data_IF_102528224812
#
_entry.id   IF_102528224812
#
_cell.length_a   1.000
_cell.length_b   1.000
_cell.length_c   1.000
_cell.angle_alpha   90.00
_cell.angle_beta   90.00
_cell.angle_gamma   90.00
#
_symmetry.space_group_name_H-M   'P 1'
#
loop_
_entity.id
_entity.type
_entity.pdbx_description
1 polymer ?
#
# COMPACT_ATOMS: atom_id res chain seq x y z
N UNK A 1 37.13 61.19 9.46
CA UNK A 1 35.89 60.70 9.35
C UNK A 1 35.90 58.89 8.94
N UNK A 2 36.16 58.43 10.17
CA UNK A 2 34.57 57.75 10.73
C UNK A 2 34.26 56.60 9.82
N UNK A 3 34.72 55.11 10.47
CA UNK A 3 33.49 54.35 11.61
C UNK A 3 32.78 54.20 11.31
N UNK A 4 32.17 52.48 11.29
CA UNK A 4 31.99 51.19 12.47
C UNK A 4 31.47 50.06 11.89
N UNK A 5 31.99 49.18 11.72
CA UNK A 5 31.78 47.98 12.78
C UNK A 5 30.24 47.80 12.25
N UNK A 6 30.76 45.78 12.58
CA UNK A 6 29.96 44.83 12.51
C UNK A 6 28.46 44.86 12.63
N UNK A 7 27.32 43.88 12.18
CA UNK A 7 26.60 43.04 13.07
C UNK A 7 26.27 41.81 12.49
N UNK A 8 27.16 40.63 12.86
CA UNK A 8 26.80 39.73 13.19
C UNK A 8 25.20 39.01 13.14
N UNK A 9 24.40 38.61 12.12
CA UNK A 9 23.25 37.98 13.03
C UNK A 9 23.42 36.63 12.57
N UNK A 10 22.97 35.68 13.66
CA UNK A 10 22.98 33.95 13.87
C UNK A 10 21.43 34.11 13.79
N UNK A 11 21.74 33.23 12.27
CA UNK A 11 20.32 32.41 12.34
C UNK A 11 20.10 31.08 13.44
N UNK A 12 19.62 31.08 13.99
CA UNK A 12 19.37 30.19 15.17
C UNK A 12 18.35 29.09 14.59
N UNK A 13 18.77 28.56 14.12
CA UNK A 13 18.06 26.90 14.13
C UNK A 13 16.94 26.51 15.02
N UNK A 14 15.81 26.60 14.93
CA UNK A 14 15.26 26.33 16.17
C UNK A 14 14.93 24.65 16.30
N UNK A 15 16.15 23.54 17.08
CA UNK A 15 16.11 22.83 17.56
C UNK A 15 15.23 22.50 18.79
N UNK A 16 13.89 22.34 18.46
CA UNK A 16 12.89 21.84 20.21
C UNK A 16 13.57 20.19 20.28
N UNK A 17 13.64 19.61 21.54
CA UNK A 17 13.87 18.84 21.76
C UNK A 17 12.83 18.15 22.34
N UNK A 18 12.21 17.20 21.91
CA UNK A 18 10.24 16.12 22.54
C UNK A 18 11.40 15.42 23.38
N UNK A 19 10.73 15.47 24.47
CA UNK A 19 10.95 14.52 25.61
C UNK A 19 10.77 12.93 25.16
N UNK A 20 11.31 11.84 25.11
CA UNK A 20 10.95 10.98 25.25
C UNK A 20 11.25 10.51 26.90
N UNK A 21 10.25 9.69 27.82
CA UNK A 21 10.24 8.97 29.01
C UNK A 21 10.70 7.38 28.43
N UNK A 22 11.84 6.83 28.85
CA UNK A 22 11.91 5.25 28.59
C UNK A 22 11.04 5.07 30.58
N UNK A 23 10.33 3.48 30.28
CA UNK A 23 10.12 2.80 31.25
C UNK A 23 10.76 1.41 31.22
N UNK A 24 11.55 0.98 31.86
CA UNK A 24 12.07 -0.44 31.76
C UNK A 24 11.15 -1.16 32.99
N UNK A 25 11.06 -2.64 32.73
CA UNK A 25 10.66 -4.20 33.48
C UNK A 25 10.17 -4.52 32.89
N UNK A 26 10.24 -6.16 32.47
CA UNK A 26 11.11 -6.71 33.20
C UNK A 26 11.50 -8.65 32.95
N UNK A 27 12.48 -8.85 32.76
CA UNK A 27 13.24 -10.62 32.49
C UNK A 27 12.15 -11.64 33.13
N UNK A 28 11.70 -12.59 31.81
CA UNK A 28 12.33 -14.07 32.96
C UNK A 28 11.97 -14.53 31.53
N UNK A 29 12.94 -16.11 32.04
CA UNK A 29 13.47 -17.02 31.04
C UNK A 29 12.90 -18.51 31.43
N UNK A 30 12.55 -18.91 30.67
CA UNK A 30 13.28 -20.97 30.62
C UNK A 30 12.22 -21.67 29.81
N UNK A 31 12.47 -22.52 28.68
CA UNK A 31 12.62 -23.79 28.75
C UNK A 31 11.46 -24.86 28.43
N UNK A 32 11.20 -26.26 27.81
CA UNK A 32 11.40 -26.63 26.96
C UNK A 32 10.75 -27.87 26.68
N UNK A 33 9.96 -28.30 25.45
CA UNK A 33 10.25 -29.84 25.49
C UNK A 33 9.57 -30.32 23.89
N UNK A 34 9.86 -30.61 23.16
CA UNK A 34 9.57 -31.48 22.15
C UNK A 34 9.27 -33.08 22.49
N UNK A 35 7.86 -32.88 22.05
CA UNK A 35 8.00 -34.63 22.12
C UNK A 35 6.66 -35.09 20.58
N UNK A 36 7.60 -35.90 19.97
CA UNK A 36 6.89 -36.34 18.33
C UNK A 36 6.67 -37.71 18.51
N UNK A 37 5.25 -38.08 18.41
CA UNK A 37 4.67 -39.50 18.48
C UNK A 37 4.44 -39.66 16.92
N UNK A 38 5.52 -40.52 16.39
CA UNK A 38 4.41 -41.37 15.58
C UNK A 38 3.47 -42.51 15.47
N UNK A 39 2.41 -42.47 14.72
CA UNK A 39 1.55 -43.76 15.01
C UNK A 39 1.16 -44.22 13.63
N UNK A 40 1.67 -44.94 13.15
CA UNK A 40 1.26 -45.59 11.96
C UNK A 40 0.02 -46.87 12.07
N UNK A 41 -1.29 -46.29 11.45
CA UNK A 41 -2.18 -47.53 12.00
C UNK A 41 -2.59 -47.63 10.40
N UNK A 42 -2.52 -49.04 9.94
CA UNK A 42 -2.97 -49.59 8.35
C UNK A 42 -4.76 -49.33 8.04
N UNK A 43 -5.14 -48.96 6.87
CA UNK A 43 -6.42 -49.13 6.36
C UNK A 43 -7.17 -50.52 6.17
N UNK A 44 -8.20 -50.12 6.10
CA UNK A 44 -8.91 -50.81 5.16
C UNK A 44 -9.68 -50.30 4.25
N UNK A 45 -9.47 -50.72 3.09
CA UNK A 45 -9.65 -50.29 1.60
C UNK A 45 -11.84 -50.69 1.41
N UNK A 46 -11.67 -49.00 1.22
CA UNK A 46 -12.95 -48.72 0.10
C UNK A 46 -12.98 -48.16 -0.95
N UNK A 47 -13.54 -48.88 -1.58
CA UNK A 47 -13.68 -48.37 -2.98
C UNK A 47 -15.29 -47.24 -3.16
N UNK A 48 -14.88 -46.40 -2.93
CA UNK A 48 -15.57 -44.71 -3.41
C UNK A 48 -15.18 -44.08 -4.33
N UNK A 49 -16.83 -44.52 -5.37
CA UNK A 49 -16.55 -44.40 -6.69
C UNK A 49 -17.02 -42.49 -6.50
N UNK A 50 -15.90 -41.68 -6.29
CA UNK A 50 -16.10 -40.30 -6.62
C UNK A 50 -16.75 -39.74 -7.75
N UNK A 51 -17.68 -39.67 -8.48
CA UNK A 51 -18.49 -38.55 -9.22
C UNK A 51 -17.64 -37.23 -8.92
N UNK A 52 -16.78 -37.22 -10.00
CA UNK A 52 -15.91 -35.82 -10.13
C UNK A 52 -16.89 -35.15 -10.57
N UNK A 53 -17.73 -33.78 -9.71
CA UNK A 53 -18.20 -32.79 -10.26
C UNK A 53 -17.77 -31.93 -10.27
N UNK A 54 -16.93 -31.48 -11.63
CA UNK A 54 -16.65 -30.39 -11.51
C UNK A 54 -17.22 -29.11 -11.65
N UNK A 55 -16.53 -28.60 -10.13
CA UNK A 55 -16.75 -27.26 -9.70
C UNK A 55 -16.75 -26.07 -11.10
N UNK A 56 -17.87 -25.87 -11.28
CA UNK A 56 -17.97 -25.04 -12.53
C UNK A 56 -16.84 -23.48 -12.35
N UNK A 57 -15.84 -22.98 -12.93
CA UNK A 57 -15.27 -22.02 -12.97
C UNK A 57 -16.33 -20.81 -13.33
N UNK A 58 -16.10 -20.11 -12.46
CA UNK A 58 -16.50 -19.10 -12.35
C UNK A 58 -16.29 -17.91 -13.72
N UNK A 59 -17.03 -17.55 -14.13
CA UNK A 59 -17.14 -16.80 -15.56
C UNK A 59 -15.82 -15.67 -15.48
N UNK A 60 -14.81 -15.29 -15.89
CA UNK A 60 -13.87 -14.39 -15.77
C UNK A 60 -14.32 -12.60 -16.39
N UNK A 61 -13.94 -12.04 -15.72
CA UNK A 61 -14.52 -10.37 -16.15
C UNK A 61 -13.94 -10.11 -17.61
N UNK A 62 -13.03 -10.59 -18.12
CA UNK A 62 -11.86 -10.34 -19.28
C UNK A 62 -12.42 -11.91 -20.14
N UNK A 63 -12.06 -11.99 -21.09
CA UNK A 63 -12.48 -13.59 -21.78
C UNK A 63 -13.29 -13.83 -22.49
N UNK A 64 -14.50 -13.05 -22.75
CA UNK A 64 -15.82 -12.77 -23.47
C UNK A 64 -15.69 -13.39 -25.31
N UNK A 65 -14.33 -13.60 -25.70
CA UNK A 65 -13.78 -13.52 -27.04
C UNK A 65 -13.67 -14.97 -27.00
N UNK A 66 -13.29 -15.65 -25.88
CA UNK A 66 -12.52 -17.27 -26.12
C UNK A 66 -13.73 -18.33 -25.95
N UNK A 67 -14.05 -19.50 -26.83
CA UNK A 67 -14.80 -20.37 -27.02
C UNK A 67 -14.42 -21.50 -25.91
N UNK A 68 -13.04 -21.43 -25.33
CA UNK A 68 -12.74 -22.58 -24.17
C UNK A 68 -12.21 -21.56 -23.08
N UNK A 69 -12.09 -22.34 -21.72
CA UNK A 69 -11.75 -22.15 -20.38
C UNK A 69 -9.76 -21.83 -20.50
N UNK A 70 -9.40 -20.89 -20.07
CA UNK A 70 -7.99 -20.68 -20.15
C UNK A 70 -7.32 -22.14 -19.27
N UNK A 71 -6.26 -22.15 -19.74
CA UNK A 71 -5.26 -23.55 -19.13
C UNK A 71 -4.93 -23.07 -17.64
N UNK A 72 -4.58 -23.79 -17.20
CA UNK A 72 -4.10 -23.79 -15.11
C UNK A 72 -3.01 -22.85 -15.99
N UNK A 73 -2.02 -23.10 -16.66
CA UNK A 73 -0.96 -22.49 -17.01
C UNK A 73 -0.87 -21.05 -17.07
N UNK A 74 -1.22 -20.50 -17.86
CA UNK A 74 -2.08 -19.22 -18.17
C UNK A 74 -2.53 -18.57 -16.82
N UNK A 75 -3.79 -19.12 -16.16
CA UNK A 75 -3.95 -18.84 -14.96
C UNK A 75 -3.31 -18.27 -14.46
N UNK A 76 -2.27 -19.36 -13.90
CA UNK A 76 -1.06 -19.37 -12.68
C UNK A 76 -0.22 -17.70 -13.40
N UNK A 77 -0.59 -17.52 -14.46
CA UNK A 77 1.06 -16.49 -14.94
C UNK A 77 -0.04 -15.24 -15.18
N UNK A 78 -0.98 -15.17 -15.19
CA UNK A 78 -2.06 -13.85 -14.90
C UNK A 78 -2.84 -13.27 -13.81
N UNK A 79 -2.84 -13.90 -12.78
CA UNK A 79 -2.92 -14.06 -11.36
C UNK A 79 -2.07 -13.13 -11.23
N UNK A 80 -2.67 -12.28 -10.09
CA UNK A 80 -1.81 -11.01 -9.67
C UNK A 80 -2.06 -11.05 -8.18
N UNK A 81 -2.98 -11.84 -7.39
CA UNK A 81 -3.69 -11.85 -6.28
C UNK A 81 -2.65 -12.61 -5.23
N UNK A 82 -1.37 -13.52 -5.59
CA UNK A 82 -0.14 -13.74 -5.10
C UNK A 82 0.43 -12.57 -4.18
N UNK A 83 0.58 -11.07 -4.98
CA UNK A 83 1.47 -10.03 -4.82
C UNK A 83 0.15 -8.95 -4.05
N UNK A 84 -0.81 -9.39 -4.95
CA UNK A 84 -1.67 -7.43 -5.26
C UNK A 84 -2.27 -7.36 -3.74
N UNK A 85 -2.83 -8.61 -3.53
CA UNK A 85 -3.24 -8.78 -1.94
C UNK A 85 -2.95 -7.75 -0.76
N UNK A 86 -1.89 -7.75 -0.92
CA UNK A 86 -0.94 -5.47 -0.20
C UNK A 86 -1.77 -4.76 -0.37
N UNK A 87 -2.72 -4.75 -1.83
CA UNK A 87 -2.98 -3.31 -2.11
C UNK A 87 -5.07 -3.67 -1.19
N UNK A 88 -5.23 -4.14 -0.86
CA UNK A 88 -6.69 -4.59 -0.31
C UNK A 88 -7.22 -3.32 0.39
N UNK A 89 -6.53 -3.17 1.66
CA UNK A 89 -7.38 -1.82 2.10
C UNK A 89 -7.50 -0.85 1.22
N UNK A 90 -6.47 -0.59 0.14
CA UNK A 90 -7.02 1.00 -0.77
C UNK A 90 -7.52 0.60 -1.85
N UNK A 91 -8.04 -0.77 -2.50
CA UNK A 91 -9.20 -0.71 -3.37
C UNK A 91 -10.43 -0.68 -1.94
N UNK A 92 -10.61 -0.95 -0.93
CA UNK A 92 -11.54 -1.07 0.06
C UNK A 92 -12.17 0.59 0.00
N UNK A 93 -10.77 1.59 0.26
CA UNK A 93 -10.92 2.71 0.54
C UNK A 93 -11.50 3.53 -0.42
N UNK A 94 -10.55 2.93 -1.70
CA UNK A 94 -11.15 3.74 -3.46
C UNK A 94 -12.87 2.80 -3.44
N UNK A 95 -12.72 1.91 -3.11
CA UNK A 95 -14.32 1.36 -3.19
C UNK A 95 -15.65 2.51 -2.45
N UNK A 96 -15.21 2.59 -1.65
CA UNK A 96 -16.47 3.37 -0.29
C UNK A 96 -16.19 4.34 -0.59
N UNK A 97 -14.99 5.50 -1.00
CA UNK A 97 -15.27 6.64 -1.84
C UNK A 97 -16.01 6.98 -3.17
N UNK A 98 -15.66 5.91 -4.20
CA UNK A 98 -16.59 5.78 -5.09
C UNK A 98 -18.14 5.22 -5.04
N UNK A 99 -18.27 4.04 -4.20
CA UNK A 99 -19.98 4.22 -3.66
C UNK A 99 -20.73 5.37 -3.21
N UNK A 100 -19.68 5.88 -2.67
CA UNK A 100 -20.29 7.26 -1.64
C UNK A 100 -20.86 8.62 -2.54
N UNK A 101 -19.88 8.77 -3.61
CA UNK A 101 -19.96 9.46 -5.18
C UNK A 101 -21.56 9.40 -5.53
N UNK A 102 -21.09 7.98 -6.58
CA UNK A 102 -22.56 7.21 -6.87
C UNK A 102 -23.88 7.65 -6.30
N UNK A 103 -23.94 7.32 -5.36
CA UNK A 103 -25.59 7.77 -4.89
C UNK A 103 -25.51 9.46 -4.48
N UNK A 104 -24.72 9.91 -4.57
CA UNK A 104 -24.59 11.51 -4.17
C UNK A 104 -24.89 12.01 -5.94
N UNK A 105 -24.62 11.26 -6.77
CA UNK A 105 -24.88 11.46 -7.91
C UNK A 105 -26.21 11.09 -8.57
N UNK A 106 -26.97 9.93 -7.54
CA UNK A 106 -27.94 9.42 -7.97
C UNK A 106 -28.21 8.29 -8.95
N UNK A 107 -26.63 7.58 -9.34
CA UNK A 107 -26.63 6.45 -9.64
C UNK A 107 -26.71 5.39 -8.90
N UNK A 108 -27.11 5.32 -7.38
CA UNK A 108 -27.20 4.24 -6.56
C UNK A 108 -27.92 4.87 -5.62
N UNK A 109 -28.91 3.93 -4.85
CA UNK A 109 -29.62 4.19 -3.81
C UNK A 109 -28.93 4.75 -2.85
N UNK A 110 -29.04 5.00 -1.33
CA UNK A 110 -28.15 5.56 -0.23
C UNK A 110 -28.78 4.30 0.48
N UNK A 111 -29.35 3.50 0.08
CA UNK A 111 -29.49 2.29 0.55
C UNK A 111 -29.10 1.02 -0.05
N UNK A 112 -28.25 0.58 -0.82
CA UNK A 112 -27.53 0.54 -1.65
C UNK A 112 -25.50 0.81 -1.69
N UNK A 113 -25.64 1.93 -1.28
CA UNK A 113 -24.47 2.46 -0.78
C UNK A 113 -24.27 2.23 0.60
N UNK A 114 -25.14 2.19 1.68
CA UNK A 114 -24.81 2.16 3.16
C UNK A 114 -24.89 0.49 3.31
N UNK A 115 -25.30 -0.58 2.21
CA UNK A 115 -24.99 -2.01 2.32
C UNK A 115 -23.73 -2.18 1.63
N UNK A 116 -23.02 -1.67 0.98
CA UNK A 116 -22.00 -1.49 0.06
C UNK A 116 -20.65 -1.15 1.25
N UNK A 117 -20.87 -0.36 1.54
CA UNK A 117 -19.81 0.65 3.30
C UNK A 117 -19.61 -0.70 3.84
N UNK A 118 -20.99 -1.19 4.52
CA UNK A 118 -20.87 -2.00 5.48
C UNK A 118 -20.39 -3.64 4.90
N UNK A 119 -20.39 -4.01 3.89
CA UNK A 119 -19.76 -5.41 3.47
C UNK A 119 -18.61 -5.07 3.26
N UNK A 120 -18.03 -3.92 2.63
CA UNK A 120 -16.48 -3.25 2.72
C UNK A 120 -16.24 -3.47 4.08
N UNK A 121 -16.93 -2.66 5.13
CA UNK A 121 -15.95 -2.92 6.49
C UNK A 121 -15.94 -4.15 7.01
N UNK A 122 -16.56 -5.23 6.40
CA UNK A 122 -16.65 -6.54 7.29
C UNK A 122 -15.84 -7.65 6.45
N UNK A 123 -15.91 -6.92 5.08
CA UNK A 123 -14.26 -7.85 4.55
C UNK A 123 -13.19 -7.45 4.90
N UNK A 124 -12.71 -6.26 5.33
CA UNK A 124 -11.51 -5.98 5.82
C UNK A 124 -11.37 -5.93 7.22
N UNK A 125 -12.42 -6.26 8.14
CA UNK A 125 -11.98 -7.28 9.38
C UNK A 125 -12.44 -8.27 9.70
N UNK A 126 -12.53 -9.17 7.84
CA UNK A 126 -12.29 -10.74 7.97
C UNK A 126 -10.37 -10.83 7.19
N UNK A 127 -10.44 -9.96 6.38
CA UNK A 127 -8.66 -10.15 6.07
C UNK A 127 -7.88 -9.59 7.35
N UNK A 128 -8.39 -8.34 7.86
CA UNK A 128 -7.23 -8.16 9.02
C UNK A 128 -7.41 -9.30 10.05
N UNK A 129 -8.40 -10.39 10.50
CA UNK A 129 -8.28 -11.34 11.37
C UNK A 129 -7.97 -12.67 10.71
N UNK A 130 -6.83 -12.66 9.45
CA UNK A 130 -6.81 -13.26 8.69
C UNK A 130 -8.00 -14.26 8.32
N UNK A 131 -8.88 -14.04 8.64
CA UNK A 131 -10.22 -15.37 7.77
C UNK A 131 -11.28 -15.24 6.69
N UNK A 132 -10.35 -14.42 6.02
CA UNK A 132 -10.44 -13.69 4.76
C UNK A 132 -9.97 -14.85 3.61
N UNK A 133 -10.35 -15.93 3.23
CA UNK A 133 -10.19 -16.62 1.99
C UNK A 133 -9.78 -16.21 0.67
N UNK A 134 -8.41 -15.95 0.90
CA UNK A 134 -8.28 -15.47 -0.91
C UNK A 134 -8.63 -16.23 -1.92
N UNK A 135 -8.36 -16.60 -3.15
CA UNK A 135 -9.30 -17.15 -4.27
C UNK A 135 -8.00 -17.27 -5.42
N UNK A 136 -7.14 -17.70 -5.85
CA UNK A 136 -6.27 -17.65 -6.76
C UNK A 136 -7.46 -18.10 -8.53
N UNK A 137 -8.10 -18.75 -8.39
CA UNK A 137 -9.18 -18.50 -9.64
C UNK A 137 -9.87 -17.28 -9.89
N UNK A 138 -9.64 -15.77 -8.98
CA UNK A 138 -10.23 -14.65 -8.96
C UNK A 138 -9.10 -14.48 -8.90
N UNK A 139 -8.78 -13.33 -10.28
CA UNK A 139 -6.92 -13.45 -10.53
C UNK A 139 -6.91 -12.27 -10.05
N UNK A 140 -7.08 -11.22 -9.35
CA UNK A 140 -6.86 -9.53 -8.73
C UNK A 140 -7.39 -9.32 -7.31
N UNK A 141 -6.32 -8.81 -6.26
CA UNK A 141 -7.34 -8.40 -5.23
C UNK A 141 -8.83 -7.97 -5.32
N UNK A 142 -9.31 -7.40 -6.78
CA UNK A 142 -10.69 -6.47 -6.98
C UNK A 142 -11.83 -7.82 -7.26
N UNK A 143 -11.21 -8.46 -8.09
CA UNK A 143 -12.28 -9.68 -7.90
C UNK A 143 -12.82 -10.67 -6.85
N UNK A 144 -11.45 -11.30 -5.96
CA UNK A 144 -11.44 -11.60 -4.69
C UNK A 144 -12.68 -10.43 -3.85
N UNK A 145 -12.56 -8.93 -3.91
CA UNK A 145 -13.24 -8.24 -2.65
C UNK A 145 -14.65 -7.99 -3.44
N UNK A 146 -14.79 -7.92 -4.48
CA UNK A 146 -15.82 -7.75 -5.55
C UNK A 146 -17.08 -9.09 -5.34
N UNK A 147 -16.11 -9.99 -6.07
CA UNK A 147 -17.12 -11.11 -5.41
C UNK A 147 -17.66 -11.74 -4.16
N UNK A 148 -16.65 -11.39 -2.73
CA UNK A 148 -16.91 -11.39 -1.37
C UNK A 148 -18.03 -10.59 -1.06
N UNK A 149 -18.16 -9.38 -1.81
CA UNK A 149 -19.01 -8.32 -1.02
C UNK A 149 -20.19 -8.54 -1.73
N UNK A 150 -20.62 -9.05 -3.27
CA UNK A 150 -21.82 -10.12 -3.98
C UNK A 150 -22.42 -11.06 -2.70
N UNK A 151 -21.26 -11.93 -2.52
CA UNK A 151 -21.43 -13.26 -1.44
C UNK A 151 -22.09 -12.56 -0.52
N UNK A 152 -22.44 -10.81 -0.28
CA UNK A 152 -22.53 -10.40 1.17
C UNK A 152 -23.78 -9.98 1.52
N UNK A 153 -23.94 -9.02 -0.05
CA UNK A 153 -25.15 -8.24 0.42
C UNK A 153 -25.89 -8.29 -1.55
N UNK A 154 -25.29 -9.36 -1.73
CA UNK A 154 -25.95 -9.48 -2.99
C UNK A 154 -26.08 -8.05 -4.44
N UNK A 155 -27.05 -8.18 -4.80
CA UNK A 155 -27.40 -7.11 -6.03
C UNK A 155 -27.01 -5.60 -5.64
N UNK A 156 -26.86 -5.22 -4.69
CA UNK A 156 -26.26 -4.31 -4.89
C UNK A 156 -24.82 -4.06 -4.84
N UNK A 157 -24.15 -5.12 -4.71
CA UNK A 157 -22.63 -4.86 -5.19
C UNK A 157 -22.11 -4.65 -6.50
N UNK A 158 -23.33 -5.63 -7.29
CA UNK A 158 -22.79 -5.36 -8.52
C UNK A 158 -23.30 -3.86 -9.26
N UNK A 159 -23.46 -2.92 -8.76
CA UNK A 159 -23.97 -1.33 -8.66
C UNK A 159 -22.55 -0.79 -8.49
N UNK A 160 -21.82 -1.59 -7.90
CA UNK A 160 -20.44 -0.39 -7.58
C UNK A 160 -19.70 -0.44 -8.57
N UNK A 161 -18.93 -1.36 -9.70
CA UNK A 161 -18.55 -1.08 -11.11
C UNK A 161 -19.01 -0.19 -11.82
N UNK A 162 -20.30 0.82 -11.41
CA UNK A 162 -20.86 1.78 -12.32
C UNK A 162 -19.76 2.76 -13.15
N UNK A 163 -19.30 3.28 -13.77
CA UNK A 163 -18.75 4.42 -14.18
C UNK A 163 -17.42 4.25 -13.75
N UNK A 164 -16.67 2.41 -13.49
CA UNK A 164 -15.66 2.52 -13.07
C UNK A 164 -14.62 1.90 -13.72
N UNK A 165 -13.22 1.50 -13.82
CA UNK A 165 -12.49 0.16 -14.83
C UNK A 165 -11.59 -0.25 -13.87
N UNK A 166 -11.21 -1.59 -14.40
CA UNK A 166 -10.02 -2.20 -13.48
C UNK A 166 -9.39 -0.78 -13.69
N UNK A 167 -8.57 -0.40 -14.91
CA UNK A 167 -7.55 0.55 -15.35
C UNK A 167 -7.43 1.65 -14.06
N UNK A 168 -8.50 2.54 -14.13
CA UNK A 168 -8.46 3.48 -13.11
C UNK A 168 -8.49 3.09 -11.47
N UNK A 169 -9.33 2.24 -11.19
CA UNK A 169 -9.16 1.05 -9.82
C UNK A 169 -7.80 1.10 -9.52
N UNK A 170 -7.32 0.22 -10.41
CA UNK A 170 -5.82 -0.26 -9.93
C UNK A 170 -4.74 0.72 -9.59
N UNK A 171 -4.64 1.96 -10.60
CA UNK A 171 -3.74 3.10 -10.32
C UNK A 171 -4.15 3.87 -9.27
N UNK A 172 -5.51 3.79 -8.62
CA UNK A 172 -6.10 4.72 -7.81
C UNK A 172 -5.38 3.99 -6.32
N UNK A 173 -5.48 2.94 -6.57
CA UNK A 173 -5.13 1.92 -5.15
C UNK A 173 -3.60 2.00 -5.18
N UNK A 174 -2.83 1.86 -6.33
CA UNK A 174 -1.77 1.76 -6.21
C UNK A 174 -0.45 3.03 -5.49
N UNK A 175 -1.25 4.01 -6.37
CA UNK A 175 -1.08 5.64 -5.74
C UNK A 175 -1.00 5.56 -4.34
N UNK A 176 -2.38 5.29 -3.54
CA UNK A 176 -2.65 5.01 -2.03
C UNK A 176 -1.58 4.93 -1.91
N UNK A 177 -1.35 3.51 -2.08
CA UNK A 177 -0.21 2.41 -1.41
C UNK A 177 1.29 3.28 -1.51
N UNK A 178 1.74 3.67 -2.62
CA UNK A 178 2.90 4.31 -2.83
C UNK A 178 2.78 5.76 -2.01
N UNK A 179 2.08 6.42 -1.50
CA UNK A 179 1.95 7.52 -0.60
C UNK A 179 2.56 7.04 0.64
N UNK A 180 1.24 5.80 1.27
CA UNK A 180 1.15 5.53 2.46
C UNK A 180 2.64 4.51 3.00
N UNK A 181 3.45 4.03 1.71
CA UNK A 181 5.00 3.60 1.29
C UNK A 181 6.02 4.91 1.69
N UNK A 182 5.68 5.60 0.73
CA UNK A 182 6.66 6.79 1.47
C UNK A 182 6.64 7.55 2.55
N UNK A 183 5.59 7.32 3.36
CA UNK A 183 5.31 8.08 4.23
C UNK A 183 6.08 7.21 5.65
N UNK A 184 5.84 5.89 5.30
CA UNK A 184 6.56 4.73 6.38
C UNK A 184 8.18 4.85 6.04
N UNK A 185 8.75 4.81 4.79
CA UNK A 185 10.32 5.24 4.40
C UNK A 185 10.38 6.43 4.80
N UNK A 186 9.93 7.39 4.82
CA UNK A 186 10.62 8.51 5.61
C UNK A 186 10.87 8.69 7.28
N UNK A 187 9.56 8.25 7.65
CA UNK A 187 9.50 8.12 8.77
C UNK A 187 10.77 7.13 9.55
N UNK A 188 11.02 6.05 9.00
CA UNK A 188 12.29 5.19 9.41
C UNK A 188 13.71 5.84 8.55
N UNK A 189 13.61 6.31 7.87
CA UNK A 189 14.88 7.46 7.07
C UNK A 189 15.19 8.71 8.82
N UNK A 190 14.51 8.83 8.73
CA UNK A 190 14.23 10.07 10.17
C UNK A 190 14.52 9.02 11.67
N UNK A 191 14.69 7.98 12.21
CA UNK A 191 14.49 7.84 12.80
C UNK A 191 15.90 7.12 12.93
N UNK A 192 16.38 6.37 11.77
CA UNK A 192 17.77 6.05 11.29
C UNK A 192 18.86 7.71 11.52
N UNK A 193 18.48 8.17 10.72
CA UNK A 193 19.28 9.58 11.36
C UNK A 193 19.05 10.06 12.75
N UNK A 194 18.00 10.14 13.55
CA UNK A 194 17.90 10.02 14.81
C UNK A 194 19.24 9.22 15.40
N UNK A 195 19.21 8.12 15.15
CA UNK A 195 20.54 6.88 15.79
C UNK A 195 21.57 7.06 15.68
N UNK A 196 22.04 7.68 14.33
CA UNK A 196 23.16 7.90 13.79
C UNK A 196 23.72 9.04 14.66
N UNK A 197 23.06 10.11 14.38
CA UNK A 197 23.26 11.56 15.52
C UNK A 197 23.43 10.75 17.16
N UNK A 198 22.46 9.91 17.69
CA UNK A 198 22.95 10.01 18.94
C UNK A 198 23.55 9.30 19.12
N UNK A 199 24.72 8.24 18.03
CA UNK A 199 25.68 7.67 17.92
C UNK A 199 27.06 8.25 18.17
N UNK A 200 26.72 9.36 17.04
CA UNK A 200 28.15 10.63 17.08
C UNK A 200 27.93 11.41 18.23
N UNK A 201 26.67 11.44 18.65
CA UNK A 201 27.17 12.33 20.40
C UNK A 201 27.75 11.56 21.31
N UNK A 202 27.90 9.80 21.29
CA UNK A 202 28.30 9.40 22.05
C UNK A 202 29.82 8.76 22.09
N UNK A 203 30.06 9.03 20.93
CA UNK A 203 31.43 9.16 20.56
C UNK A 203 32.47 9.91 20.36
N UNK A 204 32.16 11.31 20.99
CA UNK A 204 32.50 12.31 20.89
C UNK A 204 34.03 12.56 21.13
N UNK A 205 35.13 13.31 20.36
CA UNK A 205 36.13 13.42 20.09
C UNK A 205 36.77 11.86 19.53
N UNK A 206 36.66 11.07 19.34
CA UNK A 206 37.00 9.68 18.57
C UNK A 206 37.39 10.10 17.05
N UNK A 207 38.74 9.91 16.94
CA UNK A 207 39.33 9.90 15.98
C UNK A 207 39.67 8.57 15.00
N UNK A 208 38.77 8.85 13.75
CA UNK A 208 39.18 6.87 12.95
C UNK A 208 40.06 7.42 11.99
N UNK A 209 40.53 6.71 10.92
CA UNK A 209 41.45 6.73 9.60
C UNK A 209 40.47 7.43 8.66
N UNK A 210 40.22 8.06 7.72
CA UNK A 210 39.26 8.57 6.76
C UNK A 210 39.75 7.54 6.07
N UNK A 211 39.38 7.87 4.79
CA UNK A 211 39.23 7.14 3.74
C UNK A 211 39.19 7.21 2.25
N UNK A 212 40.26 7.49 1.55
CA UNK A 212 39.80 7.85 -0.59
C UNK A 212 40.30 7.00 -1.32
N UNK A 213 39.66 5.97 -2.27
CA UNK A 213 40.39 4.95 -2.85
C UNK A 213 40.17 3.77 -2.24
N UNK A 214 39.65 3.81 -0.64
CA UNK A 214 40.14 2.50 0.39
C UNK A 214 41.27 2.46 1.05
N UNK A 215 42.76 3.69 0.67
CA UNK A 215 43.05 3.92 1.31
C UNK A 215 43.71 4.86 2.60
N UNK A 216 44.03 4.76 3.55
CA UNK A 216 44.11 5.72 4.45
C UNK A 216 44.43 7.05 4.20
N UNK A 217 43.50 8.49 3.87
CA UNK A 217 44.20 9.49 4.09
C UNK A 217 44.26 10.32 5.24
N UNK A 218 43.73 10.95 5.80
CA UNK A 218 43.15 11.96 7.10
C UNK A 218 43.12 11.38 8.21
N UNK A 219 43.41 11.57 9.58
CA UNK A 219 41.80 11.42 10.32
C UNK A 219 41.32 12.35 10.52
N UNK A 220 40.31 12.09 10.90
CA UNK A 220 38.68 12.41 10.50
C UNK A 220 37.94 11.96 12.34
N UNK A 221 37.04 13.09 12.34
CA UNK A 221 36.20 12.27 13.85
C UNK A 221 35.32 11.34 13.43
N UNK A 222 34.75 10.33 14.32
CA UNK A 222 34.16 9.61 13.97
C UNK A 222 32.72 10.16 13.52
N UNK A 223 31.94 11.50 14.10
CA UNK A 223 30.74 12.09 14.29
C UNK A 223 30.72 12.50 12.80
N UNK A 224 31.98 12.93 12.39
CA UNK A 224 31.75 13.62 11.41
C UNK A 224 31.54 12.69 9.81
N UNK A 225 31.39 11.23 10.25
CA UNK A 225 31.50 10.43 9.26
C UNK A 225 30.22 9.58 9.26
N UNK A 226 29.51 9.87 10.46
CA UNK A 226 28.29 9.27 10.79
C UNK A 226 27.44 10.62 10.07
N UNK A 227 27.41 11.90 10.87
CA UNK A 227 27.12 13.16 10.35
C UNK A 227 26.37 13.41 8.48
N UNK A 228 27.64 12.84 7.63
CA UNK A 228 27.87 12.66 6.21
C UNK A 228 26.97 11.52 5.97
N UNK A 229 26.05 10.71 6.63
CA UNK A 229 25.62 9.77 6.33
C UNK A 229 23.93 9.77 6.53
N UNK A 230 24.21 11.21 7.57
CA UNK A 230 22.48 11.78 7.93
C UNK A 230 22.20 13.10 6.37
N UNK A 231 23.08 13.79 6.29
CA UNK A 231 23.25 14.32 5.12
C UNK A 231 22.44 13.73 4.52
N UNK A 232 23.23 12.75 3.60
CA UNK A 232 22.92 11.87 2.78
C UNK A 232 21.24 11.36 2.45
N UNK A 233 21.09 10.61 3.71
CA UNK A 233 19.99 10.10 3.95
C UNK A 233 18.52 11.22 4.04
N UNK A 234 18.96 12.58 4.12
CA UNK A 234 17.81 13.80 4.12
C UNK A 234 17.78 13.97 2.83
N UNK A 235 18.60 13.79 2.30
CA UNK A 235 18.19 14.52 0.87
C UNK A 235 17.57 13.24 0.15
N UNK A 236 17.69 11.78 0.37
CA UNK A 236 16.57 10.72 0.31
C UNK A 236 15.01 11.38 0.84
N UNK A 237 15.44 11.43 2.17
CA UNK A 237 14.08 12.08 2.28
C UNK A 237 13.17 12.81 1.35
N UNK A 238 13.99 13.92 0.91
CA UNK A 238 13.21 15.34 -0.07
C UNK A 238 12.91 14.72 -1.35
N UNK A 239 13.34 13.71 -1.89
CA UNK A 239 13.67 13.19 -2.87
C UNK A 239 11.96 12.55 -2.87
N UNK A 240 11.86 11.77 -1.94
CA UNK A 240 10.38 10.95 -1.22
C UNK A 240 9.45 11.69 -1.12
N UNK A 241 9.58 12.88 -0.39
CA UNK A 241 8.73 13.69 -0.28
C UNK A 241 8.05 14.62 -1.45
N UNK A 242 9.18 15.00 -2.62
CA UNK A 242 8.55 15.62 -3.63
C UNK A 242 7.69 14.22 -4.47
N UNK A 243 8.78 13.32 -4.51
CA UNK A 243 7.57 12.11 -5.29
C UNK A 243 6.30 11.92 -4.86
N UNK A 244 6.24 12.27 -3.69
CA UNK A 244 4.64 12.04 -2.97
C UNK A 244 3.80 13.23 -3.56
N UNK A 245 4.00 14.61 -3.25
CA UNK A 245 3.14 15.42 -3.83
C UNK A 245 3.27 15.21 -5.07
N UNK A 246 3.90 15.08 -6.27
CA UNK A 246 3.72 15.02 -7.97
C UNK A 246 2.51 13.74 -8.34
N UNK A 247 2.48 12.75 -7.43
CA UNK A 247 1.86 11.40 -7.47
C UNK A 247 0.45 11.75 -6.75
N UNK A 248 0.73 12.62 -5.53
CA UNK A 248 -1.20 12.93 -5.26
C UNK A 248 -2.09 13.53 -6.14
N UNK A 249 -2.42 13.32 -7.38
CA UNK A 249 -3.51 13.24 -8.28
C UNK A 249 -4.38 11.96 -8.82
N UNK A 250 -5.70 11.84 -8.27
CA UNK A 250 -6.65 11.21 -8.11
C UNK A 250 -6.69 10.16 -9.66
N UNK A 251 -6.37 9.06 -10.17
CA UNK A 251 -7.22 8.43 -11.47
C UNK A 251 -8.53 8.28 -11.32
N UNK A 252 -9.02 7.98 -10.53
CA UNK A 252 -10.62 7.03 -10.30
C UNK A 252 -11.15 8.36 -11.49
N UNK A 253 -12.38 7.40 -11.90
CA UNK A 253 -13.51 8.25 -13.13
C UNK A 253 -12.76 8.33 -13.81
N UNK A 254 -11.73 8.12 -14.76
CA UNK A 254 -10.97 8.02 -15.81
C UNK A 254 -11.32 6.81 -16.48
N UNK A 255 -11.58 5.86 -16.01
CA UNK A 255 -12.18 4.75 -16.40
C UNK A 255 -11.07 3.80 -17.33
N UNK A 256 -11.81 3.26 -18.31
CA UNK A 256 -10.93 2.09 -19.10
C UNK A 256 -9.79 3.12 -20.22
N UNK A 257 -10.16 4.46 -20.55
CA UNK A 257 -9.43 5.21 -21.07
C UNK A 257 -10.10 6.50 -21.28
N UNK A 258 -11.11 6.90 -21.53
CA UNK A 258 -11.74 8.13 -22.01
C UNK A 258 -12.53 8.70 -21.37
N UNK A 259 -12.54 8.44 -19.54
CA UNK A 259 -14.19 8.50 -18.79
C UNK A 259 -14.81 8.05 -18.95
N UNK A 260 -16.13 8.38 -18.44
CA UNK A 260 -17.54 7.93 -18.62
C UNK A 260 -18.26 9.01 -18.89
N UNK A 261 -19.72 8.83 -19.42
CA UNK A 261 -20.80 9.62 -20.09
C UNK A 261 -21.38 9.63 -18.80
N UNK A 262 -21.46 9.44 -17.72
CA UNK A 262 -22.29 9.09 -16.30
C UNK A 262 -22.20 10.27 -15.80
N UNK A 263 -23.02 11.09 -15.32
CA UNK A 263 -22.63 12.05 -14.40
C UNK A 263 -22.17 12.34 -12.98
N UNK A 264 -20.47 11.70 -13.17
CA UNK A 264 -19.98 11.28 -11.80
C UNK A 264 -18.70 12.40 -11.31
N UNK A 265 -18.57 12.67 -9.48
CA UNK A 265 -18.36 14.01 -9.42
C UNK A 265 -16.53 13.16 -9.66
N UNK A 266 -15.64 13.53 -9.82
CA UNK A 266 -14.21 13.18 -9.32
C UNK A 266 -13.48 13.95 -8.48
N UNK A 267 -13.69 15.04 -8.48
CA UNK A 267 -13.41 16.35 -6.87
C UNK A 267 -14.06 15.83 -5.83
N UNK A 268 -14.92 15.25 -5.41
CA UNK A 268 -15.50 14.34 -4.80
C UNK A 268 -14.82 13.09 -4.40
N UNK A 269 -14.61 12.69 -4.97
CA UNK A 269 -13.63 11.11 -4.72
C UNK A 269 -12.34 11.60 -4.53
N UNK A 270 -11.79 12.72 -5.33
CA UNK A 270 -9.87 13.07 -4.90
C UNK A 270 -10.32 13.75 -3.05
N UNK A 271 -10.95 14.41 -2.85
CA UNK A 271 -11.17 15.04 -1.50
C UNK A 271 -11.51 13.76 -0.88
N UNK A 272 -12.23 12.71 -1.29
CA UNK A 272 -12.22 11.71 0.28
C UNK A 272 -11.41 10.90 0.67
N UNK A 273 -10.54 10.57 -0.82
CA UNK A 273 -9.54 9.82 -1.19
C UNK A 273 -7.80 11.02 -0.37
N UNK A 274 -8.17 12.33 -0.09
CA UNK A 274 -7.18 13.03 0.10
C UNK A 274 -6.19 13.00 -1.02
N UNK A 275 -6.72 12.68 -2.32
CA UNK A 275 -5.64 13.20 -3.11
C UNK A 275 -5.73 15.04 -3.64
N UNK A 276 -4.88 15.60 -3.70
CA UNK A 276 -5.00 17.45 -4.15
C UNK A 276 -5.59 17.48 -5.05
N UNK A 277 -6.26 16.73 -6.46
CA UNK A 277 -7.07 17.09 -7.22
C UNK A 277 -6.65 15.62 -8.42
N UNK A 278 -8.10 15.54 -9.00
CA UNK A 278 -8.64 14.87 -9.86
C UNK A 278 -7.10 14.64 -11.23
N UNK A 279 -6.78 13.66 -11.57
CA UNK A 279 -5.75 14.05 -13.08
C UNK A 279 -6.71 14.77 -13.79
N UNK A 280 -5.67 15.37 -15.00
CA UNK A 280 -6.59 16.67 -15.64
C UNK A 280 -6.81 15.77 -16.87
N UNK A 281 -6.40 14.99 -17.43
CA UNK A 281 -6.62 13.91 -18.46
C UNK A 281 -6.37 12.82 -17.99
N UNK A 282 -7.45 11.62 -18.84
CA UNK A 282 -7.79 10.77 -18.55
C UNK A 282 -7.14 9.46 -19.50
N UNK A 283 -6.53 10.41 -20.26
CA UNK A 283 -5.81 9.04 -21.24
C UNK A 283 -4.67 8.51 -20.78
N UNK A 284 -3.93 9.81 -19.96
CA UNK A 284 -2.61 9.60 -19.11
C UNK A 284 -2.44 8.28 -18.45
N UNK A 285 -3.18 7.38 -18.09
CA UNK A 285 -3.46 6.14 -17.55
C UNK A 285 -3.07 5.21 -18.41
N UNK A 286 -2.83 5.32 -19.74
CA UNK A 286 -1.79 4.36 -20.44
C UNK A 286 -0.47 4.55 -21.50
N UNK A 287 0.30 5.62 -20.61
CA UNK A 287 1.46 5.60 -21.88
C UNK A 287 2.49 5.03 -21.39
N UNK A 288 2.41 3.95 -20.61
CA UNK A 288 3.61 2.58 -20.64
C UNK A 288 3.29 1.24 -21.22
N UNK A 289 2.14 0.65 -22.28
CA UNK A 289 2.69 -0.37 -22.83
C UNK A 289 3.24 0.16 -24.46
N UNK A 290 4.11 -0.85 -24.74
CA UNK A 290 4.67 -0.08 -26.11
C UNK A 290 4.02 -0.72 -27.20
#
# INVERSE_FOLDING_TARGET
MESLVSASSRTQLLFSPAAVLFNQAATHSLRSSLSFNYTYSAEPKHKTVLCKMSASKEVKLWGGRFEESVTDAVEKFTESISYDKALYKHDIMGSKAHASMLAKQGLISDSDKNSILRGLDEIERQIEAGKFMWRTDREDVHMNIEAALTDIIGEPAKKLHTARSRNDQVLTDFRLWCRDAIDTIVRSIQRLQVALVKLALKNEGLIVPGYTHLQRAQPVLLQHLLLAYVEQLERDAGRLQDCRVRMNFCPLGACALAGTGLPIDRFMTAEALEFTAPMRNRYVLKQNEP
#
